data_IF_820915809976
#
_entry.id   IF_820915809976
#
_cell.length_a   1.000
_cell.length_b   1.000
_cell.length_c   1.000
_cell.angle_alpha   90.00
_cell.angle_beta   90.00
_cell.angle_gamma   90.00
#
_symmetry.space_group_name_H-M   'P 1'
#
loop_
_entity.id
_entity.type
_entity.pdbx_description
1 polymer ?
#
# COMPACT_ATOMS: atom_id res chain seq x y z
N UNK A 1 17.10 -10.39 -5.09
CA UNK A 1 16.42 -11.19 -5.01
C UNK A 1 15.42 -11.08 -6.23
N UNK A 2 15.12 -11.81 -7.15
CA UNK A 2 14.21 -11.87 -8.34
C UNK A 2 12.85 -11.75 -8.26
N UNK A 3 11.74 -11.03 -8.80
CA UNK A 3 10.64 -11.06 -8.55
C UNK A 3 9.57 -12.04 -7.94
N UNK A 4 10.23 -13.34 -8.43
CA UNK A 4 9.54 -14.63 -7.80
C UNK A 4 10.00 -14.63 -6.28
N UNK A 5 10.65 -14.35 -5.57
CA UNK A 5 11.19 -14.20 -4.84
C UNK A 5 10.59 -13.57 -4.12
N UNK A 6 11.09 -12.10 -4.52
CA UNK A 6 10.01 -11.11 -3.79
C UNK A 6 8.21 -11.44 -3.81
N UNK A 7 7.89 -11.71 -4.26
CA UNK A 7 6.53 -12.44 -4.38
C UNK A 7 6.15 -13.48 -3.09
N UNK A 8 7.12 -14.49 -3.21
CA UNK A 8 7.31 -15.48 -2.07
C UNK A 8 7.62 -14.68 -0.70
N UNK A 9 8.39 -14.33 -0.73
CA UNK A 9 8.93 -13.39 0.61
C UNK A 9 7.86 -12.64 0.87
N UNK A 10 7.34 -11.72 0.53
CA UNK A 10 6.54 -10.49 0.69
C UNK A 10 4.94 -11.17 1.55
N UNK A 11 4.50 -10.57 2.66
CA UNK A 11 3.55 -11.07 3.36
C UNK A 11 2.33 -10.06 3.87
N UNK A 12 1.54 -9.98 4.50
CA UNK A 12 1.03 -9.06 5.70
C UNK A 12 1.23 -9.31 6.67
N UNK A 13 2.38 -7.91 7.05
CA UNK A 13 2.50 -8.35 8.56
C UNK A 13 1.82 -7.53 9.17
N UNK A 14 1.80 -8.36 10.48
CA UNK A 14 0.71 -7.69 11.52
C UNK A 14 1.21 -7.21 12.85
N UNK A 15 2.67 -6.78 12.90
CA UNK A 15 3.14 -6.89 13.81
C UNK A 15 4.96 -6.22 14.11
N UNK A 16 4.85 -5.37 13.87
CA UNK A 16 6.71 -4.72 14.22
C UNK A 16 7.24 -4.21 14.74
N UNK A 17 8.58 -3.98 14.77
CA UNK A 17 9.67 -3.67 16.14
C UNK A 17 9.36 -1.90 16.08
N UNK A 18 10.22 -1.24 17.32
CA UNK A 18 10.32 0.15 17.40
C UNK A 18 11.15 0.60 16.63
N UNK A 19 11.96 -0.20 15.45
CA UNK A 19 13.11 0.36 14.80
C UNK A 19 12.52 1.21 13.78
N UNK A 20 12.85 2.96 13.80
CA UNK A 20 12.52 3.52 12.15
C UNK A 20 12.66 2.67 10.73
N UNK A 21 12.35 3.12 9.89
CA UNK A 21 12.37 3.14 8.77
C UNK A 21 13.61 4.30 8.37
N UNK A 22 14.43 3.53 7.79
CA UNK A 22 15.12 4.94 7.27
C UNK A 22 14.38 5.55 6.15
N UNK A 23 15.67 6.97 5.91
CA UNK A 23 15.17 7.57 5.29
C UNK A 23 15.62 7.31 3.53
N UNK A 24 16.63 6.59 3.67
CA UNK A 24 17.28 6.14 2.38
C UNK A 24 16.29 4.72 1.71
N UNK A 25 15.63 3.65 2.53
CA UNK A 25 14.38 2.87 2.68
C UNK A 25 13.07 3.58 1.95
N UNK A 26 12.83 4.55 3.06
CA UNK A 26 11.56 5.56 2.40
C UNK A 26 11.78 6.25 1.16
N UNK A 27 12.94 6.69 0.51
CA UNK A 27 13.03 7.26 -0.73
C UNK A 27 12.84 6.22 -1.86
N UNK A 28 13.59 4.84 -1.79
CA UNK A 28 14.14 4.21 -2.26
C UNK A 28 12.46 3.61 -2.96
N UNK A 29 11.65 3.14 -1.83
CA UNK A 29 9.99 2.73 -1.41
C UNK A 29 9.73 3.62 -2.65
N UNK A 30 9.51 4.91 -2.23
CA UNK A 30 8.67 5.99 -3.25
C UNK A 30 9.25 5.93 -4.70
N UNK A 31 10.36 5.90 -4.81
CA UNK A 31 10.87 5.72 -6.28
C UNK A 31 9.99 4.71 -7.00
N UNK A 32 10.38 3.39 -6.47
CA UNK A 32 10.38 2.34 -6.90
C UNK A 32 8.31 2.81 -7.08
N UNK A 33 7.99 2.74 -6.18
CA UNK A 33 6.31 3.40 -6.66
C UNK A 33 6.36 3.97 -7.89
N UNK A 34 6.82 5.20 -7.85
CA UNK A 34 6.68 6.22 -9.00
C UNK A 34 7.07 5.35 -10.28
N UNK A 35 7.43 4.57 -10.48
CA UNK A 35 7.83 3.79 -11.77
C UNK A 35 7.14 3.16 -11.63
N UNK A 36 6.17 2.43 -11.02
CA UNK A 36 4.60 2.17 -11.74
C UNK A 36 3.75 2.55 -13.29
N UNK A 37 3.42 1.45 -14.11
CA UNK A 37 2.62 2.56 -14.98
C UNK A 37 1.18 2.30 -14.68
N UNK A 38 0.70 3.63 -15.23
CA UNK A 38 -0.74 3.58 -15.20
C UNK A 38 -1.74 3.27 -16.92
N UNK A 39 -2.87 3.60 -16.78
CA UNK A 39 -3.88 3.36 -17.79
C UNK A 39 -3.41 5.54 -18.78
N UNK A 40 -3.12 4.84 -19.80
CA UNK A 40 -2.45 5.99 -20.47
C UNK A 40 -1.14 6.89 -20.21
N UNK A 41 -0.86 6.28 -19.36
CA UNK A 41 0.03 7.21 -18.29
C UNK A 41 -0.10 8.32 -17.41
N UNK A 42 -1.53 8.05 -16.97
CA UNK A 42 -2.44 9.18 -16.59
C UNK A 42 -1.47 9.36 -15.03
N UNK A 43 -1.76 8.76 -14.41
CA UNK A 43 -0.79 8.50 -13.21
C UNK A 43 -1.43 9.34 -11.65
N UNK A 44 -2.62 8.44 -11.88
CA UNK A 44 -3.53 9.45 -11.29
C UNK A 44 -3.98 8.92 -9.67
N UNK A 45 -2.60 9.53 -8.99
CA UNK A 45 -2.06 9.18 -7.47
C UNK A 45 -1.62 9.83 -6.86
N UNK A 46 -1.68 9.82 -5.39
CA UNK A 46 -0.76 10.46 -4.44
C UNK A 46 -0.80 9.62 -3.15
N UNK A 47 0.65 9.72 -2.87
CA UNK A 47 1.06 8.91 -1.76
C UNK A 47 1.60 9.52 -1.08
N UNK A 48 0.47 9.72 0.41
CA UNK A 48 0.60 10.67 1.67
C UNK A 48 1.58 10.31 2.76
N UNK A 49 2.69 10.38 3.01
CA UNK A 49 3.54 9.77 3.91
C UNK A 49 3.46 9.72 5.36
N UNK A 50 2.80 9.47 5.87
CA UNK A 50 2.39 9.93 7.84
C UNK A 50 3.74 8.86 8.72
N UNK A 51 4.49 10.34 9.32
CA UNK A 51 5.87 9.65 9.62
C UNK A 51 6.06 10.35 10.96
N UNK A 52 5.47 11.73 11.18
CA UNK A 52 4.80 12.38 12.83
C UNK A 52 4.38 11.62 13.82
N UNK A 53 4.55 11.56 14.97
CA UNK A 53 3.67 11.06 16.30
C UNK A 53 1.93 11.52 15.97
N UNK A 54 2.20 12.80 15.70
CA UNK A 54 0.66 13.34 16.05
C UNK A 54 0.10 12.69 14.74
N UNK A 55 0.45 12.40 13.42
CA UNK A 55 0.13 12.04 12.62
C UNK A 55 -0.49 10.80 12.57
N UNK A 56 0.53 10.01 13.23
CA UNK A 56 0.34 8.80 13.40
C UNK A 56 -0.38 8.15 14.29
N UNK A 57 -1.00 8.95 15.06
CA UNK A 57 -2.11 8.52 16.35
C UNK A 57 -3.35 9.06 15.76
N UNK A 58 -3.42 10.20 14.81
CA UNK A 58 -4.74 10.53 14.12
C UNK A 58 -5.12 9.51 12.86
N UNK A 59 -4.22 9.20 12.02
CA UNK A 59 -4.71 8.38 11.41
C UNK A 59 -5.10 6.42 12.51
N UNK A 60 -4.29 6.36 13.33
CA UNK A 60 -4.72 4.81 14.00
C UNK A 60 -5.98 5.14 14.27
N UNK A 61 -6.86 5.78 14.63
CA UNK A 61 -8.00 6.39 15.00
C UNK A 61 -8.38 6.13 13.58
N UNK A 62 -8.41 5.95 12.54
CA UNK A 62 -9.42 5.59 11.28
C UNK A 62 -9.37 4.40 11.15
N UNK A 63 -8.36 3.18 11.61
CA UNK A 63 -8.68 1.67 11.79
C UNK A 63 -7.91 1.20 13.38
N UNK A 64 -8.87 1.23 14.43
CA UNK A 64 -8.46 0.74 15.71
C UNK A 64 -8.26 -0.81 15.60
N UNK A 65 -6.85 -0.77 15.48
CA UNK A 65 -6.07 -2.42 15.88
C UNK A 65 -5.07 -2.31 16.29
N UNK A 66 -4.59 -2.80 17.32
CA UNK A 66 -3.47 -2.91 17.91
C UNK A 66 -2.38 -3.41 16.87
N UNK A 67 -2.33 -4.09 16.49
CA UNK A 67 -1.03 -4.69 15.58
C UNK A 67 -1.15 -3.30 14.44
N UNK A 68 -2.11 -2.57 14.03
CA UNK A 68 -1.70 -1.25 13.36
C UNK A 68 -0.84 -0.35 13.66
N UNK A 69 -1.57 -0.48 15.14
CA UNK A 69 -0.85 0.74 16.19
C UNK A 69 0.68 0.72 16.10
N UNK A 70 1.51 -0.45 15.89
CA UNK A 70 2.76 -1.29 16.30
C UNK A 70 3.54 -0.35 15.21
N UNK A 71 2.59 -0.06 13.59
CA UNK A 71 3.85 0.42 12.72
C UNK A 71 4.60 1.88 12.87
N UNK A 72 5.68 1.90 12.56
CA UNK A 72 6.46 3.36 12.50
C UNK A 72 6.09 4.46 11.17
N UNK A 73 5.38 3.86 10.40
CA UNK A 73 5.34 4.50 9.25
C UNK A 73 4.03 3.94 8.48
N UNK A 74 3.18 5.09 8.02
CA UNK A 74 2.12 4.56 6.80
C UNK A 74 2.40 5.47 5.95
N UNK A 75 1.63 4.93 4.66
CA UNK A 75 1.32 5.87 3.66
C UNK A 75 -0.39 5.45 2.94
N UNK A 76 -1.01 6.80 2.89
CA UNK A 76 -2.30 6.59 2.66
C UNK A 76 -2.06 6.52 0.80
N UNK A 77 -2.68 5.79 0.46
CA UNK A 77 -2.91 5.11 -1.28
C UNK A 77 -3.99 6.36 -1.66
N UNK A 78 -3.84 7.51 -2.27
CA UNK A 78 -4.81 8.08 -2.75
C UNK A 78 -5.10 7.74 -4.63
N UNK A 79 -6.55 7.48 -4.86
CA UNK A 79 -6.55 8.15 -6.15
C UNK A 79 -6.81 9.50 -6.37
N UNK A 80 -6.40 10.43 -7.76
CA UNK A 80 -7.18 11.49 -8.08
C UNK A 80 -8.24 11.05 -9.06
N UNK A 81 -9.70 11.86 -8.56
CA UNK A 81 -10.59 11.75 -8.53
C UNK A 81 -10.97 11.84 -10.14
N UNK A 82 -10.43 12.89 -10.83
CA UNK A 82 -10.83 13.78 -12.58
C UNK A 82 -9.67 13.50 -13.19
N UNK A 83 -8.81 12.60 -12.76
CA UNK A 83 -7.24 12.11 -14.01
C UNK A 83 -7.24 10.94 -14.06
N UNK A 84 -8.26 10.36 -13.57
CA UNK A 84 -8.16 8.99 -14.13
C UNK A 84 -8.73 8.17 -15.39
N UNK A 85 -8.30 7.51 -15.91
CA UNK A 85 -8.70 6.87 -17.08
C UNK A 85 -10.10 6.92 -16.97
N UNK A 86 -11.22 6.55 -17.90
CA UNK A 86 -12.19 5.67 -18.33
C UNK A 86 -12.71 5.41 -19.19
N UNK A 87 -13.20 3.56 -19.05
CA UNK A 87 -12.87 3.32 -20.22
C UNK A 87 -14.86 3.20 -20.82
N UNK A 88 -14.76 3.28 -22.13
CA UNK A 88 -15.80 4.45 -22.59
C UNK A 88 -16.63 3.55 -23.07
N UNK A 89 -16.52 1.98 -23.22
CA UNK A 89 -17.55 1.63 -23.15
C UNK A 89 -18.87 0.79 -22.50
N UNK A 90 -17.86 1.01 -21.14
CA UNK A 90 -18.97 0.38 -19.59
C UNK A 90 -18.73 1.68 -18.84
N UNK A 91 -18.25 3.21 -19.03
CA UNK A 91 -17.52 3.91 -17.95
C UNK A 91 -17.21 3.73 -16.41
N UNK A 92 -15.98 2.50 -17.15
CA UNK A 92 -15.59 1.82 -15.78
C UNK A 92 -14.07 2.73 -15.72
N UNK A 93 -14.02 3.20 -14.29
CA UNK A 93 -12.72 4.06 -13.81
C UNK A 93 -11.79 3.21 -13.24
N UNK A 94 -11.13 3.51 -13.96
CA UNK A 94 -9.57 2.69 -13.81
C UNK A 94 -8.60 3.30 -12.94
N UNK A 95 -8.68 4.22 -11.92
CA UNK A 95 -8.07 5.06 -11.09
C UNK A 95 -7.76 4.20 -9.88
N UNK A 96 -8.54 2.96 -9.05
CA UNK A 96 -8.72 2.59 -8.04
C UNK A 96 -7.33 1.52 -9.06
N UNK A 97 -7.43 0.98 -9.91
CA UNK A 97 -6.11 -0.17 -10.06
C UNK A 97 -5.32 0.24 -10.82
N UNK A 98 -5.29 1.76 -11.25
CA UNK A 98 -3.73 2.37 -11.29
C UNK A 98 -3.11 2.27 -10.05
N UNK A 99 -3.78 2.69 -9.01
CA UNK A 99 -3.22 2.88 -7.66
C UNK A 99 -2.53 1.78 -6.78
N UNK A 100 -3.85 0.64 -7.44
CA UNK A 100 -3.04 -0.97 -7.22
C UNK A 100 -2.08 -1.42 -7.36
N UNK A 101 -1.77 -0.93 -8.82
CA UNK A 101 -0.46 -1.36 -9.63
C UNK A 101 0.71 -0.58 -8.85
N UNK A 102 0.69 0.93 -8.56
CA UNK A 102 1.82 1.40 -7.85
C UNK A 102 1.78 0.91 -6.24
N UNK A 103 0.44 0.62 -5.59
CA UNK A 103 0.62 0.19 -4.04
C UNK A 103 1.13 -1.15 -4.36
N UNK A 104 1.65 -1.94 -5.29
CA UNK A 104 2.10 -3.35 -4.91
C UNK A 104 3.89 -3.14 -5.18
N UNK A 105 3.87 -2.29 -6.27
CA UNK A 105 5.47 -2.15 -6.21
C UNK A 105 6.10 -1.32 -5.19
N UNK A 106 5.16 -0.81 -4.37
CA UNK A 106 5.72 0.11 -3.10
C UNK A 106 5.71 -1.12 -1.76
N UNK A 107 5.22 -2.75 -2.18
CA UNK A 107 4.77 -3.35 -1.21
C UNK A 107 5.99 -4.30 -1.19
N UNK A 108 6.42 -4.72 -2.29
CA UNK A 108 7.46 -5.29 -3.20
C UNK A 108 9.04 -4.28 -2.93
N UNK A 109 8.63 -3.32 -3.47
CA UNK A 109 9.73 -2.19 -2.51
C UNK A 109 10.21 -2.70 -1.37
N UNK A 110 9.53 -2.63 -0.43
CA UNK A 110 9.73 -2.54 1.13
C UNK A 110 9.88 -4.00 1.50
N UNK A 111 9.48 -4.97 1.11
CA UNK A 111 10.07 -6.34 1.26
C UNK A 111 11.63 -6.44 0.35
N UNK A 112 11.98 -5.70 -0.73
CA UNK A 112 13.41 -5.98 -0.76
C UNK A 112 14.02 -5.21 0.11
N UNK A 113 13.77 -3.97 0.88
CA UNK A 113 15.20 -3.64 1.61
C UNK A 113 14.43 -4.43 3.24
N UNK A 114 14.29 -5.36 3.13
CA UNK A 114 13.25 -6.14 4.46
C UNK A 114 13.00 -5.56 5.24
N UNK A 115 11.75 -4.65 5.06
CA UNK A 115 10.83 -4.29 5.18
C UNK A 115 9.50 -5.29 5.34
N UNK A 116 8.73 -5.29 6.47
CA UNK A 116 7.44 -5.70 6.36
C UNK A 116 6.61 -4.16 5.93
N UNK A 117 5.62 -5.11 5.23
CA UNK A 117 3.93 -4.25 4.77
C UNK A 117 2.94 -4.94 5.07
N UNK A 118 1.83 -4.26 5.20
CA UNK A 118 0.44 -4.76 5.40
C UNK A 118 -0.40 -3.87 4.54
N UNK A 119 -1.42 -4.06 3.30
CA UNK A 119 -2.66 -3.05 3.00
C UNK A 119 -3.85 -3.62 3.82
N UNK A 120 -4.10 -2.49 3.93
CA UNK A 120 -5.49 -1.84 4.55
C UNK A 120 -6.76 -1.34 3.71
N UNK A 121 -7.56 -2.23 3.45
CA UNK A 121 -8.61 -0.96 3.01
C UNK A 121 -10.06 -0.91 3.54
N UNK A 122 -9.90 -1.88 5.15
CA UNK A 122 -11.15 -1.54 5.80
C UNK A 122 -11.31 -0.71 7.23
N UNK A 123 -10.97 0.71 6.36
CA UNK A 123 -10.84 1.80 7.64
C UNK A 123 -11.83 2.92 7.54
N UNK A 124 -12.17 3.91 7.84
CA UNK A 124 -13.01 5.01 8.18
C UNK A 124 -12.39 5.40 7.60
N UNK A 125 -13.11 5.54 5.91
CA UNK A 125 -12.88 6.86 5.05
C UNK A 125 -13.34 8.52 5.61
N UNK A 126 -14.59 8.49 5.83
CA UNK A 126 -15.52 9.91 6.53
C UNK A 126 -13.77 10.48 7.42
N UNK A 127 -13.71 9.40 8.33
CA UNK A 127 -12.92 9.94 9.56
C UNK A 127 -11.75 10.60 8.98
N UNK A 128 -10.98 9.46 7.65
CA UNK A 128 -9.43 9.71 7.16
C UNK A 128 -9.71 10.74 6.29
N UNK A 129 -10.87 11.34 5.50
CA UNK A 129 -11.01 12.44 5.02
C UNK A 129 -10.85 14.00 5.65
N UNK A 130 -11.66 13.88 6.39
CA UNK A 130 -11.21 14.78 8.02
C UNK A 130 -10.25 14.74 8.21
N UNK A 131 -9.75 14.26 8.55
CA UNK A 131 -8.17 14.14 9.54
C UNK A 131 -6.99 14.74 8.15
N UNK A 132 -7.17 14.50 7.09
CA UNK A 132 -6.09 13.83 5.98
C UNK A 132 -6.89 15.07 5.04
N UNK A 133 -7.13 16.11 5.03
CA UNK A 133 -7.98 16.78 3.85
C UNK A 133 -7.61 17.04 2.64
N UNK A 134 -7.60 15.71 1.39
CA UNK A 134 -6.72 15.78 0.39
C UNK A 134 -8.30 16.50 -0.84
N UNK A 135 -8.67 17.66 -1.26
CA UNK A 135 -9.21 18.14 -2.22
C UNK A 135 -9.15 17.20 -3.65
N UNK A 136 -10.19 16.60 -4.03
CA UNK A 136 -10.13 16.03 -5.46
C UNK A 136 -9.27 14.47 -5.69
N UNK A 137 -9.20 13.80 -4.02
CA UNK A 137 -8.79 12.76 -4.23
C UNK A 137 -9.64 11.94 -3.37
N UNK A 138 -9.54 10.62 -3.21
CA UNK A 138 -10.31 9.64 -2.95
C UNK A 138 -9.27 8.41 -2.22
N UNK A 139 -9.34 8.20 -1.12
CA UNK A 139 -8.35 7.38 -0.26
C UNK A 139 -8.98 5.74 -0.17
N UNK A 140 -7.56 5.41 -0.98
CA UNK A 140 -7.83 3.62 -1.80
C UNK A 140 -7.52 3.01 -0.76
N UNK A 141 -6.16 3.02 0.11
CA UNK A 141 -5.66 2.02 0.71
C UNK A 141 -5.04 2.90 1.41
N UNK A 142 -4.66 2.15 2.91
CA UNK A 142 -3.47 2.57 3.51
C UNK A 142 -2.18 1.35 3.87
N UNK A 143 -1.22 1.61 3.50
CA UNK A 143 -0.04 0.70 3.65
C UNK A 143 0.72 1.52 4.90
N UNK A 144 0.58 0.01 5.74
CA UNK A 144 1.86 0.06 7.09
C UNK A 144 2.90 -0.21 6.85
N UNK A 145 3.71 0.20 6.96
CA UNK A 145 5.54 -0.15 7.13
C UNK A 145 6.32 -0.18 8.20
N UNK A 146 7.30 -0.93 8.14
CA UNK A 146 7.68 -1.41 9.40
C UNK A 146 9.36 -2.18 9.49
N UNK A 147 10.16 -2.62 10.11
CA UNK A 147 10.99 -3.57 10.67
C UNK A 147 9.95 -4.55 11.08
N UNK A 148 10.09 -6.07 10.68
CA UNK A 148 9.44 -6.93 11.15
C UNK A 148 9.36 -7.53 12.61
N UNK A 149 9.16 -7.40 13.35
CA UNK A 149 9.22 -7.92 14.79
C UNK A 149 9.28 -9.53 15.05
N UNK A 150 10.56 -9.90 15.82
CA UNK A 150 11.14 -11.32 15.66
C UNK A 150 9.90 -12.44 16.10
N UNK A 151 8.69 -11.82 17.06
CA UNK A 151 7.76 -12.73 17.05
C UNK A 151 6.65 -12.19 16.39
N UNK A 152 6.73 -11.77 15.08
CA UNK A 152 5.48 -11.89 14.47
C UNK A 152 4.89 -13.12 13.52
N UNK A 153 3.77 -13.19 13.64
CA UNK A 153 3.08 -14.49 13.42
C UNK A 153 3.36 -14.15 11.58
N UNK A 154 3.67 -15.68 11.08
CA UNK A 154 3.42 -15.84 9.99
C UNK A 154 3.19 -17.07 9.49
N UNK A 155 1.86 -16.93 8.54
CA UNK A 155 0.34 -17.85 8.31
C UNK A 155 1.32 -18.47 6.73
N UNK A 156 1.27 -19.84 6.69
CA UNK A 156 1.34 -20.30 5.04
C UNK A 156 0.95 -19.59 4.10
N UNK A 157 1.32 -19.32 2.95
CA UNK A 157 0.96 -18.78 1.52
C UNK A 157 0.28 -19.46 0.68
N UNK A 158 -1.20 -19.63 0.77
CA UNK A 158 -2.20 -20.26 0.22
C UNK A 158 -2.14 -19.49 -1.29
N UNK A 159 -1.89 -20.16 -2.22
CA UNK A 159 -2.36 -19.43 -3.32
C UNK A 159 -2.98 -21.26 -4.00
N UNK A 160 -3.96 -20.51 -5.11
CA UNK A 160 -4.52 -21.07 -6.55
C UNK A 160 -3.32 -21.65 -7.30
N UNK A 161 -3.48 -22.77 -7.74
CA UNK A 161 -2.78 -23.51 -8.77
C UNK A 161 -2.66 -22.90 -9.83
N UNK A 162 -2.07 -22.89 -10.72
CA UNK A 162 -2.07 -22.27 -12.19
C UNK A 162 -3.16 -22.27 -13.03
N UNK A 163 -3.31 -23.84 -13.17
CA UNK A 163 -4.86 -24.26 -13.34
C UNK A 163 -5.73 -23.52 -13.31
N UNK A 164 -5.82 -23.43 -11.76
CA UNK A 164 -7.03 -22.99 -11.39
C UNK A 164 -7.38 -21.07 -11.77
N UNK A 165 -6.13 -20.52 -12.49
CA UNK A 165 -6.55 -19.22 -12.76
C UNK A 165 -6.34 -19.31 -14.37
N UNK A 166 -5.54 -19.76 -14.82
CA UNK A 166 -5.43 -19.53 -15.95
C UNK A 166 -6.00 -20.83 -17.03
N UNK A 167 -6.73 -19.95 -18.27
CA UNK A 167 -7.02 -20.93 -19.27
C UNK A 167 -6.14 -20.50 -20.46
N UNK A 168 -5.64 -21.66 -21.12
CA UNK A 168 -5.25 -20.89 -22.28
C UNK A 168 -5.99 -22.18 -23.80
N UNK A 169 -6.27 -21.23 -24.44
CA UNK A 169 -6.96 -20.81 -25.58
C UNK A 169 -6.25 -21.16 -26.95
#
# INVERSE_FOLDING_TARGET
MNILELSQKRFSVRKYSDTPVSEEDLQYILEVTRMAPSAVNKQPWKFVVVKSEAARKQLQECYDRDWFKSAPLYIICMREVDSNWIRKEDNKQHGDIDVAIATEHLCLAATERGLGSCWVCNFNVAKLKETFPYTGFEPVAIISIGHIADDCPTNEKKRKTLEEITDII
#
